data_IF_276816140064
#
_entry.id   IF_276816140064
#
_cell.length_a   1.000
_cell.length_b   1.000
_cell.length_c   1.000
_cell.angle_alpha   90.00
_cell.angle_beta   90.00
_cell.angle_gamma   90.00
#
_symmetry.space_group_name_H-M   'P 1'
#
loop_
_entity.id
_entity.type
_entity.pdbx_description
1 polymer ?
#
# COMPACT_ATOMS: atom_id res chain seq x y z
N UNK A 1 -25.05 -28.68 45.94
CA UNK A 1 -26.06 -28.83 44.59
C UNK A 1 -26.74 -27.22 44.20
N UNK A 2 -26.42 -27.22 42.97
CA UNK A 2 -27.20 -26.75 41.94
C UNK A 2 -28.25 -25.78 42.31
N UNK A 3 -28.76 -24.53 41.29
CA UNK A 3 -28.12 -24.14 39.77
C UNK A 3 -28.97 -22.88 39.73
N UNK A 4 -28.63 -22.53 38.23
CA UNK A 4 -29.41 -21.42 37.81
C UNK A 4 -29.10 -19.91 37.72
N UNK A 5 -28.14 -19.48 37.20
CA UNK A 5 -28.52 -18.80 35.48
C UNK A 5 -29.46 -18.01 35.36
N UNK A 6 -29.27 -16.61 35.05
CA UNK A 6 -29.37 -15.47 34.17
C UNK A 6 -30.43 -14.24 34.11
N UNK A 7 -30.20 -13.27 33.40
CA UNK A 7 -31.25 -12.28 32.59
C UNK A 7 -31.10 -10.43 33.16
N UNK A 8 -30.91 -9.70 33.02
CA UNK A 8 -30.31 -9.32 31.92
C UNK A 8 -29.49 -7.73 32.32
N UNK A 9 -28.48 -7.36 31.95
CA UNK A 9 -27.29 -6.55 32.06
C UNK A 9 -28.17 -5.56 30.91
N UNK A 10 -28.84 -4.74 31.10
CA UNK A 10 -29.21 -3.22 30.42
C UNK A 10 -28.00 -2.55 30.73
N UNK A 11 -27.42 -3.01 29.32
CA UNK A 11 -26.25 -1.89 28.61
C UNK A 11 -26.87 -0.73 27.82
N UNK A 12 -27.43 0.39 28.88
CA UNK A 12 -27.94 1.76 28.04
C UNK A 12 -26.12 1.98 27.47
N UNK A 13 -25.64 1.85 26.74
CA UNK A 13 -24.27 2.43 25.75
C UNK A 13 -24.46 4.38 25.96
N UNK A 14 -24.56 4.45 26.79
CA UNK A 14 -24.59 6.43 26.02
C UNK A 14 -23.98 6.44 24.62
N UNK A 15 -24.21 6.63 23.76
CA UNK A 15 -23.71 6.89 23.07
C UNK A 15 -23.68 8.31 22.84
N UNK A 16 -22.32 9.08 22.86
CA UNK A 16 -21.93 10.60 23.05
C UNK A 16 -21.31 10.59 21.67
N UNK A 17 -22.08 11.42 21.16
CA UNK A 17 -21.85 12.00 19.79
C UNK A 17 -20.71 12.74 20.06
N UNK A 18 -18.94 12.41 19.00
CA UNK A 18 -17.96 13.62 19.36
C UNK A 18 -18.02 14.54 19.03
N UNK A 19 -17.88 15.89 18.91
CA UNK A 19 -17.55 16.90 17.82
C UNK A 19 -17.29 16.86 16.81
N UNK A 20 -17.79 17.33 15.77
CA UNK A 20 -17.32 17.51 14.12
C UNK A 20 -15.43 18.08 14.20
N UNK A 21 -14.42 17.45 14.74
CA UNK A 21 -13.19 18.15 14.46
C UNK A 21 -12.24 16.41 14.20
N UNK A 22 -11.98 16.31 13.26
CA UNK A 22 -10.86 15.51 12.71
C UNK A 22 -11.35 13.85 12.70
N UNK A 23 -12.30 13.12 12.31
CA UNK A 23 -12.09 12.02 11.79
C UNK A 23 -11.27 11.41 11.36
N UNK A 24 -9.95 11.30 11.84
CA UNK A 24 -9.24 10.31 11.41
C UNK A 24 -9.48 9.10 11.34
N UNK A 25 -10.49 8.44 10.61
CA UNK A 25 -10.75 7.18 10.12
C UNK A 25 -9.63 6.66 9.12
N UNK A 26 -9.24 5.99 9.74
CA UNK A 26 -8.01 4.87 8.49
C UNK A 26 -6.96 6.09 7.37
N UNK A 27 -5.80 6.52 8.24
CA UNK A 27 -4.76 6.69 7.19
C UNK A 27 -4.51 4.87 6.74
N UNK A 28 -4.61 4.77 5.73
CA UNK A 28 -4.26 3.17 5.17
C UNK A 28 -2.73 2.63 6.33
N UNK A 29 -3.29 1.87 7.01
CA UNK A 29 -1.53 1.37 7.71
C UNK A 29 -0.44 0.59 6.85
N UNK A 30 -0.97 0.27 5.80
CA UNK A 30 -0.45 -0.34 4.73
C UNK A 30 0.75 0.24 3.92
N UNK A 31 0.61 1.70 3.55
CA UNK A 31 0.96 3.21 3.20
C UNK A 31 1.96 3.94 4.00
N UNK A 32 2.51 4.69 3.03
CA UNK A 32 3.53 5.87 3.99
C UNK A 32 2.98 6.77 3.01
N UNK A 33 3.37 8.24 3.46
CA UNK A 33 3.14 9.31 2.61
C UNK A 33 3.30 9.68 1.14
N UNK A 34 4.34 8.90 0.51
CA UNK A 34 4.78 9.02 -0.60
C UNK A 34 3.78 7.95 -2.13
N UNK A 35 2.87 7.13 -1.37
CA UNK A 35 1.87 6.45 -2.06
C UNK A 35 1.08 7.44 -2.85
N UNK A 36 1.02 6.97 -3.66
CA UNK A 36 0.41 8.08 -5.11
C UNK A 36 -1.10 7.00 -5.25
N UNK A 37 -1.40 6.12 -5.15
CA UNK A 37 -2.50 4.82 -4.90
C UNK A 37 -1.85 3.62 -5.97
N UNK A 38 -3.50 2.94 -5.92
CA UNK A 38 -3.28 1.30 -6.27
C UNK A 38 -3.61 1.66 -8.13
N UNK A 39 -2.91 1.49 -8.90
CA UNK A 39 -2.58 1.62 -10.18
C UNK A 39 -3.05 0.35 -11.36
N UNK A 40 -3.27 0.31 -12.37
CA UNK A 40 -3.35 -0.58 -13.16
C UNK A 40 -2.63 0.19 -14.57
N UNK A 41 -1.17 0.07 -15.30
CA UNK A 41 -1.02 0.36 -16.12
C UNK A 41 -1.45 0.23 -17.68
N UNK A 42 -1.63 0.73 -18.33
CA UNK A 42 -1.89 0.46 -19.73
C UNK A 42 -0.97 0.25 -20.58
N UNK A 43 0.34 0.05 -19.97
CA UNK A 43 1.67 -0.69 -20.87
C UNK A 43 2.55 -1.47 -19.67
N UNK A 44 3.04 -2.32 -20.12
CA UNK A 44 4.01 -3.10 -19.23
C UNK A 44 5.55 -2.02 -19.42
N UNK A 45 5.63 -2.00 -18.28
CA UNK A 45 6.44 -0.93 -17.63
C UNK A 45 8.06 -1.49 -18.26
N UNK A 46 8.94 -0.69 -18.20
CA UNK A 46 10.08 -0.91 -19.41
C UNK A 46 11.67 -0.39 -18.48
N UNK A 47 11.83 -1.50 -17.58
CA UNK A 47 13.43 -2.28 -18.16
C UNK A 47 14.54 -1.90 -16.49
N UNK A 48 14.06 -1.55 -15.72
CA UNK A 48 14.40 -1.61 -13.87
C UNK A 48 13.15 -1.95 -13.12
N UNK A 49 13.59 -2.97 -13.23
CA UNK A 49 12.38 -4.32 -11.55
C UNK A 49 13.67 -5.36 -11.42
N UNK A 50 13.30 -5.19 -9.94
CA UNK A 50 13.76 -6.25 -8.97
C UNK A 50 13.03 -6.89 -8.15
N UNK A 51 13.64 -8.42 -8.19
CA UNK A 51 12.54 -9.06 -7.63
C UNK A 51 13.47 -9.27 -6.20
N UNK A 52 12.29 -9.69 -5.01
CA UNK A 52 13.74 -9.78 -3.94
C UNK A 52 12.11 -10.67 -2.96
N UNK A 53 12.61 -11.48 -2.18
CA UNK A 53 11.97 -12.23 -0.94
C UNK A 53 11.49 -11.50 0.27
N UNK A 54 12.45 -10.26 0.00
CA UNK A 54 12.52 -9.61 1.50
C UNK A 54 12.22 -8.03 0.83
N UNK A 55 11.40 -7.45 -0.15
CA UNK A 55 10.83 -6.50 -1.17
C UNK A 55 9.84 -5.95 0.18
N UNK A 56 10.21 -4.12 0.35
CA UNK A 56 9.26 -3.76 0.67
C UNK A 56 9.28 -2.18 -0.15
N UNK A 57 7.83 -1.43 0.06
CA UNK A 57 8.05 0.10 -0.36
C UNK A 57 9.23 1.06 0.00
N UNK A 58 9.93 0.97 0.92
CA UNK A 58 11.00 1.61 0.83
C UNK A 58 12.18 1.46 0.13
N UNK A 59 12.53 0.10 0.39
CA UNK A 59 13.87 -0.50 -0.68
C UNK A 59 13.30 -0.54 -2.21
N UNK A 60 12.11 -0.43 -2.58
CA UNK A 60 11.83 -0.28 -3.82
C UNK A 60 12.02 0.99 -4.45
N UNK A 61 11.11 2.45 -3.32
CA UNK A 61 11.77 3.86 -3.26
C UNK A 61 13.04 4.37 -3.77
N UNK A 62 13.94 3.45 -2.83
CA UNK A 62 15.44 4.17 -2.58
C UNK A 62 15.95 3.60 -4.21
N UNK A 63 15.57 1.98 -4.14
CA UNK A 63 16.18 2.20 -5.77
C UNK A 63 15.90 2.43 -7.10
N UNK A 64 15.03 3.09 -6.69
CA UNK A 64 14.74 3.45 -7.88
C UNK A 64 15.24 5.11 -8.06
N UNK A 65 15.25 5.70 -6.94
CA UNK A 65 15.31 7.17 -6.89
C UNK A 65 16.64 6.84 -6.87
N UNK A 66 17.75 5.98 -6.54
CA UNK A 66 19.43 5.73 -6.71
C UNK A 66 19.40 6.05 -8.10
N UNK A 67 18.63 5.21 -8.77
CA UNK A 67 18.74 5.52 -10.34
C UNK A 67 18.15 6.27 -11.07
N UNK A 68 17.51 7.29 -10.37
CA UNK A 68 17.22 8.95 -10.98
C UNK A 68 15.77 8.65 -11.73
N UNK A 69 15.21 7.49 -11.37
CA UNK A 69 13.69 7.35 -11.69
C UNK A 69 12.70 8.12 -10.66
N UNK A 70 10.90 8.88 -11.41
CA UNK A 70 10.78 9.28 -10.74
C UNK A 70 9.40 8.36 -9.31
N UNK A 71 9.41 7.58 -9.86
CA UNK A 71 8.36 6.72 -9.08
C UNK A 71 8.83 5.06 -9.02
N UNK A 72 8.37 3.95 -8.23
CA UNK A 72 8.90 3.36 -7.97
C UNK A 72 7.56 2.53 -7.84
N UNK A 73 7.01 1.33 -8.15
CA UNK A 73 6.20 0.63 -8.98
C UNK A 73 6.05 -0.63 -7.92
N UNK A 74 5.09 -1.12 -7.02
CA UNK A 74 5.44 -2.60 -6.67
C UNK A 74 4.09 -3.36 -6.97
N UNK A 75 4.66 -4.89 -7.15
CA UNK A 75 3.74 -6.25 -7.38
C UNK A 75 3.98 -6.71 -6.61
N UNK A 76 3.31 -8.19 -6.40
CA UNK A 76 3.68 -9.30 -6.14
C UNK A 76 3.33 -10.57 -7.21
N UNK A 77 4.64 -11.30 -7.10
CA UNK A 77 4.46 -12.49 -7.79
C UNK A 77 4.42 -13.86 -6.86
N UNK A 78 4.60 -14.90 -7.45
CA UNK A 78 4.61 -16.15 -6.61
C UNK A 78 6.44 -16.76 -5.80
N UNK A 79 6.79 -15.31 -6.36
CA UNK A 79 8.58 -16.00 -5.87
C UNK A 79 8.63 -14.70 -4.65
N UNK A 80 8.13 -13.54 -4.68
CA UNK A 80 8.10 -12.31 -4.09
C UNK A 80 7.53 -11.23 -4.26
N UNK A 81 8.18 -9.87 -3.81
CA UNK A 81 7.33 -8.53 -4.35
C UNK A 81 8.41 -8.49 -5.85
N UNK A 82 7.74 -7.72 -6.85
CA UNK A 82 8.58 -7.60 -7.43
C UNK A 82 8.89 -5.61 -7.96
N UNK A 83 9.43 -5.02 -7.57
CA UNK A 83 9.74 -3.04 -7.87
C UNK A 83 10.00 -3.56 -9.03
N UNK A 84 9.71 -2.10 -9.90
CA UNK A 84 9.79 -1.68 -11.04
C UNK A 84 9.53 -0.24 -11.31
N UNK A 85 10.66 0.57 -12.48
CA UNK A 85 10.81 1.96 -11.99
C UNK A 85 10.16 2.59 -13.13
N UNK A 86 9.65 3.45 -12.88
CA UNK A 86 8.95 4.30 -13.88
C UNK A 86 9.39 6.47 -13.95
N UNK A 87 9.44 6.58 -15.35
CA UNK A 87 10.16 7.52 -15.29
C UNK A 87 8.71 8.88 -15.12
N UNK A 88 7.44 8.25 -15.86
CA UNK A 88 6.39 8.92 -16.06
C UNK A 88 4.94 8.02 -15.65
N UNK A 89 4.17 8.18 -15.88
CA UNK A 89 2.81 7.41 -16.23
C UNK A 89 2.42 7.63 -17.50
N UNK A 90 1.56 6.61 -18.14
CA UNK A 90 1.01 6.99 -19.34
C UNK A 90 -0.15 7.54 -19.57
N UNK A 91 -1.32 7.76 -20.21
CA UNK A 91 -2.42 8.45 -20.07
C UNK A 91 -3.49 7.33 -20.43
N UNK A 92 -3.21 6.02 -20.29
CA UNK A 92 -3.89 5.27 -20.20
C UNK A 92 -3.98 4.59 -18.95
N UNK A 93 -3.08 5.17 -17.91
CA UNK A 93 -3.00 4.29 -16.47
C UNK A 93 -4.31 4.65 -15.78
N UNK A 94 -4.95 3.74 -15.34
CA UNK A 94 -5.91 3.91 -14.58
C UNK A 94 -5.89 3.38 -12.86
N UNK A 95 -6.77 3.95 -12.35
CA UNK A 95 -7.19 3.64 -10.55
C UNK A 95 -7.59 2.61 -10.76
N UNK A 96 -6.98 1.66 -10.13
CA UNK A 96 -7.43 0.67 -9.49
C UNK A 96 -7.91 0.40 -8.32
N UNK A 97 -9.05 -0.48 -8.01
CA UNK A 97 -9.90 -0.76 -6.63
C UNK A 97 -9.04 -0.69 -5.40
N UNK A 98 -9.17 -0.15 -4.41
CA UNK A 98 -7.71 -0.54 -3.51
C UNK A 98 -7.73 -1.59 -2.77
N UNK A 99 -8.54 -2.28 -2.94
CA UNK A 99 -8.53 -4.18 -2.87
C UNK A 99 -7.33 -4.54 -3.55
N UNK A 100 -7.39 -4.34 -4.72
CA UNK A 100 -6.19 -4.82 -5.60
C UNK A 100 -4.58 -4.51 -5.19
N UNK A 101 -4.79 -3.79 -4.36
CA UNK A 101 -3.56 -3.44 -3.53
C UNK A 101 -3.12 -3.54 -1.93
N UNK A 102 -3.90 -4.71 -1.77
CA UNK A 102 -3.72 -5.38 -0.45
C UNK A 102 -2.88 -6.36 0.02
N UNK A 103 -2.14 -7.22 -1.26
CA UNK A 103 -0.79 -7.80 -0.87
C UNK A 103 0.41 -7.49 -0.05
N UNK A 104 0.29 -8.32 1.28
CA UNK A 104 1.03 -7.95 1.75
C UNK A 104 2.86 -7.98 1.34
N UNK A 105 3.65 -7.38 1.51
CA UNK A 105 5.16 -7.14 1.20
C UNK A 105 6.04 -8.48 2.40
N UNK A 106 6.59 -8.91 1.15
CA UNK A 106 6.99 -10.40 2.12
C UNK A 106 8.79 -9.39 2.61
N UNK A 107 8.99 -8.24 2.72
CA UNK A 107 10.16 -7.98 3.56
C UNK A 107 9.13 -7.26 4.46
N UNK A 108 8.18 -6.92 4.44
CA UNK A 108 6.92 -6.19 5.79
C UNK A 108 5.91 -6.40 5.63
N UNK A 109 4.92 -7.31 5.84
CA UNK A 109 4.13 -7.43 5.87
C UNK A 109 2.64 -6.82 5.99
N UNK A 110 3.14 -5.67 7.47
CA UNK A 110 2.41 -4.59 7.36
C UNK A 110 2.34 -3.48 6.37
N UNK A 111 3.19 -3.65 5.25
CA UNK A 111 2.88 -2.81 4.09
C UNK A 111 2.24 -4.20 3.12
N UNK A 112 1.90 -3.08 1.88
CA UNK A 112 1.12 -3.80 0.67
C UNK A 112 2.10 -3.67 -0.45
N UNK A 113 2.06 -4.47 -1.45
CA UNK A 113 3.09 -4.81 -2.65
C UNK A 113 1.99 -4.71 -3.83
N UNK A 114 0.84 -4.29 -4.27
CA UNK A 114 0.28 -4.69 -4.94
C UNK A 114 -0.76 -5.60 -5.26
N UNK A 115 -0.59 -6.20 -6.54
CA UNK A 115 -1.25 -7.54 -7.06
C UNK A 115 0.17 -8.46 -7.75
N UNK A 116 -0.34 -9.74 -7.97
CA UNK A 116 -0.11 -10.67 -9.36
C UNK A 116 -0.81 -10.63 -10.60
N UNK A 117 -1.86 -9.43 -10.69
CA UNK A 117 -2.54 -9.37 -11.98
C UNK A 117 -2.83 -8.00 -12.54
N UNK A 118 -1.36 -7.35 -11.95
CA UNK A 118 -1.02 -5.86 -12.56
C UNK A 118 -1.46 -4.86 -11.98
N UNK A 119 -1.86 -4.98 -10.57
CA UNK A 119 -2.31 -3.46 -10.47
C UNK A 119 -1.12 -3.57 -9.10
N UNK A 120 -0.38 -2.38 -9.10
CA UNK A 120 0.64 -1.88 -8.41
C UNK A 120 0.51 -0.80 -6.98
N UNK A 121 0.83 -0.96 -6.49
CA UNK A 121 1.41 0.05 -5.23
C UNK A 121 2.15 0.75 -5.88
N UNK A 122 1.55 2.28 -6.11
CA UNK A 122 2.85 3.01 -6.67
C UNK A 122 3.24 4.27 -5.68
N UNK A 123 4.31 4.76 -5.59
CA UNK A 123 5.63 5.83 -4.61
C UNK A 123 5.89 6.65 -5.58
N UNK A 124 5.88 7.79 -5.00
CA UNK A 124 7.30 8.66 -4.95
C UNK A 124 8.40 8.65 -4.63
N UNK A 125 9.35 8.56 -5.59
CA UNK A 125 11.02 8.26 -5.46
C UNK A 125 11.41 9.59 -4.14
N UNK A 126 12.38 9.14 -3.45
CA UNK A 126 12.95 10.42 -2.64
C UNK A 126 13.72 10.97 -3.74
N UNK A 127 13.31 12.68 -3.54
CA UNK A 127 14.47 13.46 -4.50
C UNK A 127 15.25 13.24 -3.94
N UNK A 128 16.51 12.83 -4.87
CA UNK A 128 18.22 13.47 -4.30
C UNK A 128 18.52 14.95 -4.68
N UNK A 129 18.01 15.60 -3.65
CA UNK A 129 18.64 17.13 -3.67
C UNK A 129 20.25 16.95 -3.05
N UNK A 130 20.69 17.58 -4.14
CA UNK A 130 22.20 17.72 -3.46
C UNK A 130 21.90 19.00 -3.05
N UNK A 131 22.27 19.01 -1.70
CA UNK A 131 22.54 20.29 -1.40
C UNK A 131 24.10 20.87 -1.12
#
# INVERSE_FOLDING_TARGET
MLAAVLLALASASLVTAAPAGDVVVSRDLWHDENWLGCIKPSSAFSQQGSASILMTPETCSTTCGDKNYNFAMLSSSLLGGVCSCAQDFNSGDSVSALLYCTTPCPGNPLESCGNALGSYDVYLTPVITID
#
